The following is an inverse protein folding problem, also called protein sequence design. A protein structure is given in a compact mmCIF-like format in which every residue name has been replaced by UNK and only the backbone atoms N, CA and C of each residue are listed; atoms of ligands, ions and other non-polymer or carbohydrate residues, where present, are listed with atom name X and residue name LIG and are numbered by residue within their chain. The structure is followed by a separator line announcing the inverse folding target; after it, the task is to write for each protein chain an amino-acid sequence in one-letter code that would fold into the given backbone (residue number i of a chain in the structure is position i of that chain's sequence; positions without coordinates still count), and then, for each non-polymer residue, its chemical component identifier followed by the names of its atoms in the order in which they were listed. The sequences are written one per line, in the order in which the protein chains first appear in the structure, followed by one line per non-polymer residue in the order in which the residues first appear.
data_IF_182814099154
#
_entry.id   IF_182814099154
#
_cell.length_a   1.000
_cell.length_b   1.000
_cell.length_c   1.000
_cell.angle_alpha   90.00
_cell.angle_beta   90.00
_cell.angle_gamma   90.00
#
_symmetry.space_group_name_H-M   'P 1'
#
loop_
_entity.id
_entity.type
_entity.pdbx_description
1 polymer ?
#
# COMPACT_ATOMS: atom_id res chain seq x y z
N UNK A 1 12.27 -15.87 4.77
CA UNK A 1 11.77 -14.70 4.45
C UNK A 1 12.03 -13.83 3.50
N UNK A 2 13.15 -13.37 3.80
CA UNK A 2 13.85 -12.46 2.65
C UNK A 2 14.32 -12.33 1.45
N UNK A 3 14.98 -13.69 1.00
CA UNK A 3 15.65 -14.55 -0.22
C UNK A 3 14.21 -14.80 -0.86
N UNK A 4 12.74 -15.22 -0.33
CA UNK A 4 11.53 -15.64 -1.09
C UNK A 4 10.84 -14.26 -1.25
N UNK A 5 10.95 -13.61 -0.82
CA UNK A 5 10.26 -12.16 -1.06
C UNK A 5 10.55 -11.66 -1.90
N UNK A 6 12.37 -11.47 -2.28
CA UNK A 6 13.15 -10.74 -3.25
C UNK A 6 13.08 -11.63 -4.54
N UNK A 7 13.45 -12.86 -4.31
CA UNK A 7 12.55 -13.67 -5.63
C UNK A 7 11.61 -13.82 -6.29
N UNK A 8 10.66 -13.81 -5.35
CA UNK A 8 8.74 -13.88 -5.69
C UNK A 8 9.29 -12.31 -6.53
N UNK A 9 9.50 -11.10 -5.78
CA UNK A 9 9.35 -9.81 -6.40
C UNK A 9 10.08 -9.62 -7.42
N UNK A 10 11.11 -10.20 -7.55
CA UNK A 10 12.13 -10.08 -9.40
C UNK A 10 10.90 -10.81 -10.64
N UNK A 11 10.24 -11.31 -10.16
CA UNK A 11 8.68 -11.87 -11.16
C UNK A 11 7.90 -11.43 -11.41
N UNK A 12 7.26 -10.64 -9.97
CA UNK A 12 5.89 -10.06 -9.91
C UNK A 12 6.00 -8.67 -8.44
N UNK A 13 5.15 -8.01 -9.29
CA UNK A 13 5.19 -6.69 -7.97
C UNK A 13 5.15 -6.46 -7.37
N UNK A 14 6.21 -5.53 -6.28
CA UNK A 14 6.55 -5.72 -4.92
C UNK A 14 5.33 -5.74 -4.19
N UNK A 15 3.95 -5.40 -4.31
CA UNK A 15 2.93 -5.09 -3.18
C UNK A 15 2.67 -6.71 -3.71
N UNK A 16 2.16 -7.43 -4.58
CA UNK A 16 1.90 -8.59 -4.96
C UNK A 16 2.69 -9.66 -4.00
N UNK A 17 3.77 -9.66 -3.88
CA UNK A 17 4.85 -10.58 -3.21
C UNK A 17 4.85 -10.41 -1.64
N UNK A 18 4.79 -9.10 -1.40
CA UNK A 18 4.38 -9.24 0.27
C UNK A 18 2.86 -9.63 0.43
N UNK A 19 1.77 -9.21 -0.01
CA UNK A 19 0.35 -9.65 0.41
C UNK A 19 0.49 -11.52 0.39
N UNK A 20 1.37 -12.05 -0.80
CA UNK A 20 1.24 -13.37 -0.74
C UNK A 20 2.17 -14.03 0.30
N UNK A 21 3.24 -13.40 1.10
CA UNK A 21 3.86 -13.46 1.93
C UNK A 21 3.75 -13.37 3.69
N UNK A 22 2.97 -11.94 3.71
CA UNK A 22 2.25 -11.63 4.83
C UNK A 22 1.33 -12.64 5.71
N UNK A 23 0.46 -13.59 4.81
CA UNK A 23 -0.08 -14.69 5.90
C UNK A 23 0.59 -15.62 6.39
N UNK A 24 1.61 -16.08 5.50
CA UNK A 24 2.80 -16.79 5.89
C UNK A 24 3.54 -16.45 7.00
N UNK A 25 3.93 -15.16 6.83
CA UNK A 25 5.03 -14.51 7.76
C UNK A 25 4.23 -14.36 9.35
N UNK A 26 2.80 -13.80 9.61
CA UNK A 26 2.38 -13.87 10.57
C UNK A 26 2.16 -15.07 11.50
N UNK A 27 1.97 -15.84 10.40
CA UNK A 27 1.52 -17.38 11.08
C UNK A 27 2.96 -18.09 11.60
N UNK A 28 4.10 -17.59 10.95
CA UNK A 28 5.33 -17.86 11.45
C UNK A 28 5.73 -17.26 12.99
N UNK A 29 5.57 -15.53 12.84
CA UNK A 29 6.08 -15.03 14.06
C UNK A 29 5.00 -15.24 15.34
N UNK A 30 3.59 -15.39 15.18
CA UNK A 30 2.76 -16.01 16.05
C UNK A 30 3.04 -17.18 16.39
N UNK A 31 3.81 -18.46 16.24
CA UNK A 31 4.00 -20.08 16.40
C UNK A 31 5.47 -19.38 17.47
N UNK A 32 6.26 -18.66 16.72
CA UNK A 32 7.54 -18.13 17.54
C UNK A 32 7.18 -17.44 18.41
N UNK A 33 6.00 -16.94 19.06
CA UNK A 33 5.84 -15.53 20.11
C UNK A 33 6.48 -14.02 19.81
N UNK A 34 6.32 -14.11 18.39
CA UNK A 34 7.26 -12.62 18.24
C UNK A 34 6.12 -11.69 17.44
N UNK A 35 6.39 -10.76 17.70
CA UNK A 35 5.81 -9.75 17.50
C UNK A 35 5.45 -9.57 15.55
N UNK A 36 4.44 -9.64 15.13
CA UNK A 36 4.73 -10.39 13.64
C UNK A 36 4.93 -8.84 12.77
N UNK A 37 4.69 -7.57 13.50
CA UNK A 37 4.48 -6.27 12.51
C UNK A 37 6.35 -6.41 12.63
N UNK A 38 7.66 -6.58 13.25
CA UNK A 38 8.68 -6.57 13.38
C UNK A 38 9.32 -7.31 12.25
N UNK A 39 8.74 -9.07 11.91
CA UNK A 39 8.85 -9.65 10.79
C UNK A 39 8.52 -8.99 9.13
N UNK A 40 7.14 -8.75 9.38
CA UNK A 40 6.90 -8.27 8.16
C UNK A 40 7.92 -7.16 7.31
N UNK A 41 8.06 -6.14 8.38
CA UNK A 41 9.28 -5.15 7.54
C UNK A 41 10.36 -5.86 6.91
N UNK A 42 10.88 -7.00 7.14
CA UNK A 42 12.05 -7.67 6.27
C UNK A 42 11.15 -7.67 4.92
N UNK A 43 9.97 -8.70 4.79
CA UNK A 43 9.79 -8.92 3.04
C UNK A 43 9.05 -7.79 2.50
N UNK A 44 9.10 -6.81 3.32
CA UNK A 44 8.94 -5.49 2.88
C UNK A 44 10.24 -4.55 1.81
N UNK A 45 11.11 -4.56 2.73
CA UNK A 45 11.57 -4.33 2.11
C UNK A 45 12.94 -5.38 1.33
N UNK A 46 12.86 -6.16 0.98
CA UNK A 46 13.22 -7.37 0.26
C UNK A 46 12.46 -7.09 -0.93
N UNK A 47 11.00 -7.28 -0.60
CA UNK A 47 10.04 -7.21 -2.14
C UNK A 47 10.38 -5.95 -2.76
N UNK A 48 10.97 -4.70 -2.47
CA UNK A 48 11.08 -3.51 -2.98
C UNK A 48 12.29 -3.29 -3.76
N UNK A 49 13.62 -4.80 -2.85
CA UNK A 49 14.68 -4.65 -3.60
C UNK A 49 14.88 -5.38 -4.58
N UNK A 50 14.04 -7.04 -4.36
CA UNK A 50 13.54 -7.74 -5.69
C UNK A 50 12.96 -6.86 -6.94
N UNK A 51 12.18 -6.39 -6.71
CA UNK A 51 11.24 -5.32 -7.79
C UNK A 51 12.21 -4.91 -8.65
N UNK A 52 13.41 -4.24 -8.19
CA UNK A 52 14.51 -3.68 -9.16
C UNK A 52 14.77 -4.25 -10.43
N UNK A 53 14.84 -5.71 -9.72
CA UNK A 53 15.92 -6.56 -10.83
C UNK A 53 15.63 -6.91 -12.11
N UNK A 54 14.18 -7.11 -12.62
CA UNK A 54 13.69 -6.92 -13.79
C UNK A 54 13.08 -5.55 -14.31
N UNK A 55 12.50 -5.78 -15.33
CA UNK A 55 11.56 -4.54 -16.13
C UNK A 55 10.05 -4.72 -15.48
N UNK A 56 10.31 -5.87 -15.17
CA UNK A 56 8.01 -5.61 -14.93
C UNK A 56 7.87 -5.49 -13.06
N UNK A 57 9.24 -5.43 -12.50
CA UNK A 57 8.93 -5.71 -11.27
C UNK A 57 8.63 -4.77 -10.53
N UNK A 58 9.03 -3.53 -10.90
CA UNK A 58 7.97 -1.76 -10.69
C UNK A 58 7.66 -1.54 -11.89
N UNK A 59 6.60 -0.16 -11.50
CA UNK A 59 5.93 0.57 -12.39
C UNK A 59 7.05 1.54 -13.01
N UNK A 60 7.92 2.22 -12.16
CA UNK A 60 8.70 3.27 -13.14
C UNK A 60 10.02 1.90 -14.09
N UNK A 61 10.27 0.72 -13.20
CA UNK A 61 11.12 0.61 -14.89
C UNK A 61 10.04 -0.06 -15.83
N UNK A 62 8.72 -0.45 -15.96
CA UNK A 62 8.05 -0.25 -17.26
C UNK A 62 8.11 0.72 -17.57
N UNK A 63 7.74 2.34 -16.88
CA UNK A 63 7.74 3.24 -17.73
C UNK A 63 9.03 3.77 -18.80
N UNK A 64 9.86 3.66 -17.98
CA UNK A 64 11.31 3.78 -18.71
C UNK A 64 11.12 2.97 -19.89
N UNK A 65 10.71 1.74 -19.58
CA UNK A 65 11.07 0.79 -20.80
C UNK A 65 10.24 1.38 -22.02
N UNK A 66 8.87 1.94 -22.17
CA UNK A 66 8.07 2.42 -22.46
C UNK A 66 8.32 3.50 -23.85
N UNK A 67 9.58 4.41 -23.37
CA UNK A 67 10.02 5.31 -23.52
C UNK A 67 10.88 5.03 -25.03
N UNK A 68 10.65 5.15 -26.28
CA UNK A 68 11.47 4.55 -27.31
C UNK A 68 12.57 5.37 -27.52
N UNK A 69 13.56 5.55 -27.46
CA UNK A 69 14.38 5.56 -27.55
C UNK A 69 14.87 6.66 -28.50
N UNK A 70 14.35 7.87 -28.68
CA UNK A 70 15.08 8.88 -29.57
C UNK A 70 16.36 9.68 -29.25
N UNK A 71 16.97 8.79 -28.15
CA UNK A 71 18.50 8.81 -27.89
C UNK A 71 19.08 7.69 -27.87
N UNK A 72 18.84 6.52 -27.98
CA UNK A 72 19.91 5.16 -27.76
C UNK A 72 18.99 3.82 -28.42
N UNK A 73 18.26 3.96 -29.64
CA UNK A 73 18.14 3.06 -30.77
C UNK A 73 17.41 1.86 -30.51
N UNK A 74 17.07 1.18 -29.59
CA UNK A 74 16.53 0.03 -29.47
C UNK A 74 15.48 0.19 -28.00
N UNK A 75 14.64 -0.71 -27.58
CA UNK A 75 14.08 -0.97 -26.39
C UNK A 75 14.22 -2.04 -25.44
N UNK A 76 14.25 -1.52 -24.36
CA UNK A 76 14.63 -2.01 -23.20
C UNK A 76 14.15 -3.65 -23.30
N UNK A 77 15.44 -4.43 -22.79
CA UNK A 77 15.00 -5.99 -22.12
C UNK A 77 14.55 -6.10 -21.38
N UNK A 78 13.63 -7.15 -21.29
CA UNK A 78 13.38 -7.56 -19.80
C UNK A 78 14.30 -7.91 -18.69
N UNK A 79 15.67 -8.24 -18.88
CA UNK A 79 17.25 -8.27 -17.96
C UNK A 79 17.59 -6.80 -17.93
N UNK A 80 17.38 -6.03 -19.00
CA UNK A 80 18.74 -4.70 -18.83
C UNK A 80 19.01 -4.34 -17.43
N UNK A 81 17.67 -4.36 -16.32
CA UNK A 81 18.04 -3.78 -15.12
C UNK A 81 18.90 -4.54 -14.70
N UNK A 82 18.87 -5.97 -14.62
CA UNK A 82 19.52 -7.18 -13.69
C UNK A 82 20.89 -7.01 -13.21
N UNK A 83 21.93 -6.26 -14.06
CA UNK A 83 23.58 -6.13 -13.79
C UNK A 83 23.25 -5.06 -12.22
N UNK A 84 22.51 -4.09 -12.44
CA UNK A 84 22.22 -3.03 -11.26
C UNK A 84 21.51 -3.73 -10.66
N UNK A 85 20.25 -3.82 -10.67
CA UNK A 85 19.29 -4.38 -10.33
C UNK A 85 19.51 -5.19 -8.87
N UNK A 86 20.23 -6.23 -9.59
CA UNK A 86 21.03 -7.66 -8.46
C UNK A 86 21.77 -6.94 -7.62
N UNK A 87 22.64 -5.94 -8.02
CA UNK A 87 24.11 -5.08 -6.92
C UNK A 87 23.40 -4.97 -6.06
N UNK A 88 22.19 -4.08 -6.06
CA UNK A 88 21.56 -2.81 -5.24
C UNK A 88 20.66 -3.89 -4.61
N UNK A 89 20.30 -4.78 -5.13
CA UNK A 89 19.47 -5.67 -4.75
C UNK A 89 20.51 -6.88 -3.64
N UNK A 90 21.51 -7.56 -3.92
CA UNK A 90 22.51 -7.73 -2.73
C UNK A 90 22.76 -6.83 -1.58
N UNK A 91 23.60 -5.87 -2.26
CA UNK A 91 23.85 -4.99 -1.33
C UNK A 91 22.30 -4.76 0.11
N UNK A 92 21.77 -4.18 -0.37
CA UNK A 92 20.16 -4.08 0.49
C UNK A 92 19.77 -5.05 1.11
N UNK A 93 19.50 -6.03 0.42
CA UNK A 93 19.45 -7.23 1.30
C UNK A 93 20.53 -7.72 2.37
N UNK A 94 21.48 -7.63 2.00
CA UNK A 94 23.04 -7.91 3.12
C UNK A 94 22.25 -6.60 4.30
N UNK A 95 22.03 -5.85 4.18
CA UNK A 95 22.20 -4.05 4.99
C UNK A 95 21.32 -4.59 5.79
N UNK A 96 19.85 -5.41 5.01
CA UNK A 96 18.55 -5.27 6.11
C UNK A 96 18.51 -6.38 6.55
N UNK A 97 19.81 -7.92 6.13
CA UNK A 97 19.48 -8.65 7.17
C UNK A 97 20.50 -8.84 8.21
N UNK A 98 21.68 -7.89 8.39
CA UNK A 98 22.81 -7.56 8.89
C UNK A 98 22.63 -6.02 10.09
N UNK A 99 21.96 -5.34 9.72
CA UNK A 99 21.51 -3.90 9.92
C UNK A 99 20.49 -3.25 10.47
N UNK A 100 19.37 -3.80 9.47
CA UNK A 100 18.07 -3.18 8.84
C UNK A 100 17.17 -3.83 10.39
N UNK A 101 17.34 -4.97 11.12
CA UNK A 101 16.50 -5.05 12.07
C UNK A 101 16.48 -4.78 13.57
N UNK A 102 18.49 -3.83 13.67
CA UNK A 102 18.29 -3.31 14.56
C UNK A 102 17.60 -1.76 14.89
N UNK A 103 17.51 -1.04 13.74
CA UNK A 103 16.98 0.09 13.14
C UNK A 103 15.18 0.30 13.20
N UNK A 104 14.90 -1.21 13.39
CA UNK A 104 13.21 -0.82 13.48
C UNK A 104 13.09 -0.20 14.99
N UNK A 105 11.92 0.56 15.21
CA UNK A 105 12.04 1.34 16.45
C UNK A 105 10.81 0.60 17.23
N UNK A 106 11.20 -0.07 18.30
CA UNK A 106 10.05 -0.32 19.15
C UNK A 106 8.85 0.51 19.56
N UNK A 107 7.94 0.27 18.81
CA UNK A 107 6.51 1.30 19.25
C UNK A 107 5.99 0.24 20.33
N UNK A 108 6.03 0.20 21.41
CA UNK A 108 5.21 0.01 22.65
C UNK A 108 3.79 0.46 22.44
N UNK A 109 2.83 -0.39 22.48
CA UNK A 109 1.51 -0.15 22.52
C UNK A 109 0.18 0.26 21.40
N UNK A 110 0.49 -1.37 20.41
CA UNK A 110 -0.95 -1.14 20.17
C UNK A 110 -1.33 -2.95 20.10
N UNK A 111 -2.03 -3.59 20.20
CA UNK A 111 -2.48 -4.89 20.14
C UNK A 111 -2.68 -5.81 19.20
N UNK A 112 -1.83 -6.89 18.96
CA UNK A 112 -2.01 -7.63 18.30
C UNK A 112 -3.77 -7.35 17.43
N UNK A 113 -3.87 -6.99 16.15
CA UNK A 113 -4.99 -7.02 15.65
C UNK A 113 -5.01 -8.64 15.50
N UNK A 114 -5.61 -8.97 16.08
CA UNK A 114 -6.32 -10.69 15.88
C UNK A 114 -7.20 -10.93 15.11
N UNK A 115 -6.60 -10.46 13.68
CA UNK A 115 -8.08 -9.97 12.48
C UNK A 115 -7.93 -9.61 11.01
N UNK A 116 -7.15 -10.20 10.22
CA UNK A 116 -7.45 -9.81 8.89
C UNK A 116 -8.61 -8.67 8.38
N UNK A 117 -9.28 -8.39 10.03
CA UNK A 117 -10.78 -7.32 9.32
C UNK A 117 -11.34 -6.76 10.63
N UNK A 118 -9.97 -5.63 11.17
CA UNK A 118 -10.10 -4.15 11.47
C UNK A 118 -9.62 -3.28 10.30
N UNK A 119 -10.53 -3.76 9.10
CA UNK A 119 -10.35 -2.61 7.98
C UNK A 119 -10.91 -1.36 8.78
N UNK A 120 -10.04 -0.21 9.36
CA UNK A 120 -10.29 0.81 9.91
C UNK A 120 -11.50 1.73 8.83
N UNK A 121 -11.84 2.72 9.72
CA UNK A 121 -13.10 3.52 8.41
C UNK A 121 -12.02 4.22 7.68
N UNK A 122 -12.27 3.56 6.81
CA UNK A 122 -11.81 4.84 5.29
C UNK A 122 -12.91 6.34 4.63
N UNK A 123 -11.86 7.34 5.05
CA UNK A 123 -13.10 7.97 4.55
C UNK A 123 -12.25 8.23 3.01
N UNK A 124 -13.59 8.76 2.03
CA UNK A 124 -13.26 8.80 0.83
C UNK A 124 -13.92 10.01 0.25
N UNK A 125 -13.38 10.80 -0.81
CA UNK A 125 -13.81 11.91 -1.52
C UNK A 125 -13.91 10.86 -3.10
N UNK A 126 -16.00 11.63 -3.09
CA UNK A 126 -16.41 11.05 -3.88
C UNK A 126 -16.76 12.85 -5.17
N UNK A 127 -16.17 12.86 -6.06
CA UNK A 127 -16.46 13.91 -6.97
C UNK A 127 -17.96 13.80 -7.35
N UNK A 128 -18.68 14.24 -7.85
CA UNK A 128 -20.20 14.41 -8.47
C UNK A 128 -19.82 14.46 -9.56
N UNK A 129 -20.05 13.87 -10.82
CA UNK A 129 -19.83 14.27 -11.74
C UNK A 129 -21.81 14.73 -12.95
N UNK A 130 -21.58 15.16 -13.98
CA UNK A 130 -22.95 15.98 -14.60
C UNK A 130 -23.82 14.88 -14.75
N UNK A 131 -23.61 13.73 -15.10
CA UNK A 131 -24.50 12.29 -15.26
C UNK A 131 -24.89 11.50 -14.49
N UNK A 132 -24.56 12.18 -13.20
CA UNK A 132 -25.14 11.63 -11.57
C UNK A 132 -26.58 11.32 -11.78
N UNK A 133 -27.10 10.14 -11.73
CA UNK A 133 -28.27 9.80 -12.10
C UNK A 133 -29.67 10.49 -11.37
N UNK A 134 -29.07 11.45 -9.89
CA UNK A 134 -29.87 11.72 -8.82
C UNK A 134 -30.04 13.44 -9.12
N UNK A 135 -29.20 13.94 -10.13
CA UNK A 135 -29.42 15.42 -10.44
C UNK A 135 -30.36 16.14 -10.36
N UNK A 136 -30.75 17.13 -9.70
CA UNK A 136 -31.93 17.77 -9.26
C UNK A 136 -32.82 17.40 -8.12
N UNK A 137 -32.47 15.98 -7.81
CA UNK A 137 -33.13 16.00 -6.00
C UNK A 137 -33.13 16.94 -4.75
N UNK A 138 -33.87 17.17 -3.88
CA UNK A 138 -33.07 17.37 -3.22
C UNK A 138 -31.82 17.02 -2.15
N UNK A 139 -31.20 17.99 -1.54
CA UNK A 139 -30.32 17.25 -0.88
C UNK A 139 -30.77 16.29 0.20
N UNK A 140 -31.71 16.44 0.82
CA UNK A 140 -31.94 15.73 2.10
C UNK A 140 -32.28 14.46 1.25
N UNK A 141 -33.15 14.17 0.32
CA UNK A 141 -33.25 12.95 0.14
C UNK A 141 -32.57 11.96 0.04
N UNK A 142 -31.02 12.55 -0.91
CA UNK A 142 -29.46 11.81 -1.03
C UNK A 142 -29.06 11.69 0.48
N UNK A 143 -29.12 12.47 1.35
CA UNK A 143 -28.63 12.36 2.62
C UNK A 143 -28.99 11.01 3.46
N UNK A 144 -30.78 11.27 3.23
CA UNK A 144 -31.88 9.89 3.49
C UNK A 144 -31.10 8.55 2.74
N UNK A 145 -30.97 8.27 1.51
CA UNK A 145 -30.17 7.29 1.32
C UNK A 145 -28.87 6.88 1.93
N UNK A 146 -27.74 7.73 1.98
CA UNK A 146 -26.85 7.66 2.73
C UNK A 146 -26.43 7.11 4.05
N UNK A 147 -27.80 7.34 4.75
CA UNK A 147 -27.62 6.58 6.18
C UNK A 147 -28.51 5.88 6.55
N UNK A 148 -29.31 5.35 5.09
CA UNK A 148 -30.12 3.90 5.16
C UNK A 148 -28.65 3.07 4.60
N UNK A 149 -27.42 3.51 4.46
CA UNK A 149 -26.49 2.84 3.76
C UNK A 149 -25.63 2.90 4.92
N UNK A 150 -24.61 1.54 4.86
CA UNK A 150 -23.45 1.53 5.59
C UNK A 150 -22.07 2.36 5.59
N UNK A 151 -22.24 3.57 5.06
CA UNK A 151 -22.07 4.47 4.29
C UNK A 151 -21.80 5.76 5.45
N UNK A 152 -20.93 6.17 5.95
CA UNK A 152 -20.76 8.21 6.87
C UNK A 152 -20.44 8.63 5.75
N UNK A 153 -21.39 9.97 5.92
CA UNK A 153 -21.28 11.17 5.69
C UNK A 153 -20.07 11.88 6.13
N UNK A 154 -18.76 12.30 5.91
CA UNK A 154 -18.65 13.60 6.32
C UNK A 154 -18.27 14.51 6.64
N UNK A 155 -18.35 15.16 4.75
CA UNK A 155 -18.52 16.38 4.30
C UNK A 155 -18.91 16.17 3.13
N UNK A 156 -19.89 17.57 2.82
CA UNK A 156 -20.59 17.98 1.45
C UNK A 156 -19.69 19.24 0.95
N UNK A 157 -19.13 19.13 0.08
CA UNK A 157 -18.11 20.25 -0.28
C UNK A 157 -18.75 20.67 -2.31
N UNK A 158 -19.16 21.90 -2.16
CA UNK A 158 -19.56 22.49 -3.11
C UNK A 158 -18.72 23.88 -3.48
N UNK A 159 -18.48 24.42 -4.85
CA UNK A 159 -17.60 25.52 -5.17
C UNK A 159 -16.51 25.49 -3.77
N UNK A 160 -15.52 24.59 -3.44
CA UNK A 160 -14.62 25.00 -2.34
C UNK A 160 -15.22 25.25 -0.85
N UNK A 161 -16.23 25.46 -0.91
CA UNK A 161 -17.25 25.36 0.43
C UNK A 161 -17.32 24.12 1.17
N UNK A 162 -17.16 24.00 2.40
CA UNK A 162 -18.09 23.03 3.42
C UNK A 162 -19.73 23.69 3.54
N UNK A 163 -20.50 22.62 2.13
CA UNK A 163 -21.81 23.01 2.83
C UNK A 163 -22.83 22.33 3.95
N UNK A 164 -22.13 20.90 4.27
CA UNK A 164 -22.61 20.18 5.51
C UNK A 164 -20.84 19.40 5.77
N UNK A 165 -20.59 19.84 7.02
CA UNK A 165 -19.60 18.79 7.51
C UNK A 165 -19.91 18.74 9.16
N UNK A 166 -19.99 17.64 9.92
CA UNK A 166 -19.81 17.46 10.79
C UNK A 166 -19.39 18.58 11.88
N UNK A 167 -19.96 18.71 13.10
CA UNK A 167 -19.09 20.13 13.98
C UNK A 167 -17.98 19.52 14.75
N UNK A 168 -17.13 20.55 14.58
CA UNK A 168 -15.92 19.57 14.82
C UNK A 168 -14.83 20.04 16.10
N UNK A 169 -15.84 19.30 17.14
CA UNK A 169 -15.89 19.15 18.64
C UNK A 169 -16.37 17.81 18.97
N UNK A 170 -17.21 16.84 18.78
CA UNK A 170 -17.79 15.79 18.93
C UNK A 170 -17.18 14.74 19.54
N UNK A 171 -15.55 14.44 18.85
CA UNK A 171 -14.93 12.99 18.43
C UNK A 171 -13.51 12.70 19.78
N UNK A 172 -13.54 14.13 20.71
CA UNK A 172 -12.78 13.32 21.84
C UNK A 172 -12.99 12.21 22.75
N UNK A 173 -14.35 11.88 22.80
CA UNK A 173 -14.84 10.88 23.69
C UNK A 173 -15.31 10.05 23.58
N UNK A 174 -15.51 9.11 22.20
CA UNK A 174 -15.86 7.80 21.96
C UNK A 174 -15.16 6.85 21.52
N UNK A 175 -13.77 6.94 21.84
CA UNK A 175 -12.84 5.73 21.50
C UNK A 175 -12.21 5.09 23.08
#
# INVERSE_FOLDING_TARGET
MASLSAGLSSMINNVAALVLLMPLDINAAQRAGRNARKTLITPSFTSILGGMVTLIGTPPNVVIATYPGDALGEPFTMFDFTPVGLTVAAAGILFVVLIGWRLIPEREGREPTTGIADQGDFAVQLKIHADFRHMGEPLGELLRRVRESEAGMLALIRLEMIVLGLPAVLYFWLL
#
